data_IF_323652538593
#
_entry.id   IF_323652538593
#
_cell.length_a   1.000
_cell.length_b   1.000
_cell.length_c   1.000
_cell.angle_alpha   90.00
_cell.angle_beta   90.00
_cell.angle_gamma   90.00
#
_symmetry.space_group_name_H-M   'P 1'
#
loop_
_entity.id
_entity.type
_entity.pdbx_description
1 polymer ?
#
# COMPACT_ATOMS: atom_id res chain seq x y z
N UNK A 1 4.92 2.55 -11.57
CA UNK A 1 5.40 1.86 -10.01
C UNK A 1 4.60 0.35 -10.49
N UNK A 2 3.02 0.91 -10.12
CA UNK A 2 2.15 0.09 -10.40
C UNK A 2 2.11 -1.46 -11.41
N UNK A 3 2.31 -0.94 -12.34
CA UNK A 3 2.36 -2.15 -14.08
C UNK A 3 3.67 -2.75 -14.13
N UNK A 4 4.64 -2.30 -12.96
CA UNK A 4 5.91 -3.25 -13.33
C UNK A 4 6.03 -4.02 -12.35
N UNK A 5 5.43 -3.61 -11.29
CA UNK A 5 5.37 -3.92 -9.66
C UNK A 5 4.33 -5.29 -9.46
N UNK A 6 3.29 -5.55 -10.44
CA UNK A 6 2.48 -6.87 -9.71
C UNK A 6 1.82 -6.24 -8.56
N UNK A 7 1.49 -5.26 -8.72
CA UNK A 7 0.38 -4.50 -7.80
C UNK A 7 -0.94 -4.82 -7.90
N UNK A 8 -1.68 -5.86 -7.31
CA UNK A 8 -2.83 -5.80 -7.65
C UNK A 8 -3.78 -4.92 -6.20
N UNK A 9 -4.89 -4.27 -6.84
CA UNK A 9 -5.54 -3.30 -5.98
C UNK A 9 -5.70 -3.37 -4.53
N UNK A 10 -5.84 -5.14 -4.39
CA UNK A 10 -5.69 -5.17 -2.73
C UNK A 10 -4.48 -5.03 -2.38
N UNK A 11 -3.73 -4.89 -2.98
CA UNK A 11 -1.91 -4.65 -2.27
C UNK A 11 -1.87 -3.01 -2.02
N UNK A 12 -2.02 -2.21 -3.37
CA UNK A 12 -2.14 -1.08 -3.42
C UNK A 12 -2.87 -0.14 -2.19
N UNK A 13 -3.98 -1.04 -1.74
CA UNK A 13 -5.28 -0.79 -0.81
C UNK A 13 -4.44 -0.86 0.45
N UNK A 14 -3.68 -2.02 1.27
CA UNK A 14 -2.68 -2.34 1.74
C UNK A 14 -1.60 -1.11 2.06
N UNK A 15 -1.11 -0.99 1.20
CA UNK A 15 -0.28 0.12 1.01
C UNK A 15 -0.69 1.21 1.84
N UNK A 16 -1.87 1.96 1.66
CA UNK A 16 -2.55 2.72 2.07
C UNK A 16 -2.66 2.40 3.47
N UNK A 17 -3.60 1.25 3.87
CA UNK A 17 -3.32 1.25 5.13
C UNK A 17 -1.83 0.75 6.11
N UNK A 18 -1.11 0.89 5.12
CA UNK A 18 0.49 0.74 5.84
C UNK A 18 0.93 1.96 6.54
N UNK A 19 0.07 2.98 5.74
CA UNK A 19 0.61 4.53 5.26
C UNK A 19 -0.11 5.18 6.64
N UNK A 20 -1.31 4.84 7.05
CA UNK A 20 -2.27 4.73 7.88
C UNK A 20 -1.73 4.73 9.43
N UNK A 21 -1.45 3.07 9.38
CA UNK A 21 -0.85 2.69 10.65
C UNK A 21 0.72 2.63 10.96
N UNK A 22 1.53 3.94 10.31
CA UNK A 22 2.78 4.31 10.43
C UNK A 22 2.42 5.47 11.03
N UNK A 23 1.59 6.46 10.59
CA UNK A 23 1.54 7.44 11.00
C UNK A 23 0.33 7.52 11.88
N UNK A 24 -0.06 6.46 12.53
CA UNK A 24 -0.79 6.15 13.98
C UNK A 24 0.23 5.97 15.35
N UNK A 25 1.03 4.86 14.68
CA UNK A 25 1.89 4.55 15.66
C UNK A 25 3.30 5.07 15.93
N UNK A 26 3.67 6.43 14.82
CA UNK A 26 5.11 7.45 14.50
C UNK A 26 4.22 8.69 14.01
N UNK A 27 3.90 9.15 15.00
CA UNK A 27 3.20 10.34 15.13
C UNK A 27 4.19 11.31 14.64
N UNK A 28 5.82 11.15 15.10
CA UNK A 28 6.72 12.24 14.63
C UNK A 28 7.34 11.79 12.62
N UNK A 29 7.00 10.95 12.74
CA UNK A 29 6.98 10.46 11.08
C UNK A 29 5.82 11.18 10.47
N UNK A 30 6.17 12.43 9.44
CA UNK A 30 5.57 12.88 8.57
C UNK A 30 5.80 12.54 7.26
N UNK A 31 4.83 12.16 6.57
CA UNK A 31 4.45 12.20 5.01
C UNK A 31 4.77 13.35 4.42
N UNK A 32 6.02 13.78 3.70
CA UNK A 32 6.37 14.52 2.50
C UNK A 32 6.87 14.23 1.43
N UNK A 33 6.68 14.96 0.35
CA UNK A 33 7.77 14.72 -0.51
C UNK A 33 9.07 14.11 -0.64
N UNK A 34 9.78 14.62 0.19
CA UNK A 34 11.03 13.79 0.65
C UNK A 34 10.83 11.89 1.15
N UNK A 35 10.11 11.68 2.23
CA UNK A 35 9.69 11.00 2.78
C UNK A 35 8.76 9.72 1.75
N UNK A 36 7.38 10.09 1.11
CA UNK A 36 7.04 9.03 0.47
C UNK A 36 7.24 8.26 -0.20
N UNK A 37 8.70 8.68 -1.43
CA UNK A 37 8.85 7.70 -2.18
C UNK A 37 10.05 6.43 -1.48
N UNK A 38 10.36 6.91 -0.13
CA UNK A 38 11.22 5.48 0.24
C UNK A 38 10.00 4.67 0.87
N UNK A 39 9.33 5.78 1.18
CA UNK A 39 7.81 4.30 2.08
C UNK A 39 7.08 3.89 0.75
N UNK A 40 6.78 4.29 -0.31
CA UNK A 40 6.15 3.83 -1.21
C UNK A 40 6.88 2.76 -1.90
N UNK A 41 8.54 2.47 -2.13
CA UNK A 41 9.07 1.37 -2.78
C UNK A 41 9.01 0.11 -1.07
N UNK A 42 9.20 0.44 -0.45
CA UNK A 42 8.82 -0.64 1.00
C UNK A 42 7.86 -0.71 1.15
N UNK A 43 6.67 -0.05 1.11
CA UNK A 43 5.65 -0.80 1.41
C UNK A 43 5.29 -1.71 -0.08
N UNK A 44 5.56 -1.20 -1.22
CA UNK A 44 5.50 -2.27 -2.02
C UNK A 44 6.19 -3.63 -1.93
N UNK A 45 7.06 -3.79 -1.78
CA UNK A 45 8.17 -4.96 -1.69
C UNK A 45 7.35 -5.53 -0.23
N UNK A 46 7.29 -5.09 0.59
CA UNK A 46 6.58 -5.48 1.95
C UNK A 46 5.49 -6.28 1.77
N UNK A 47 4.13 -5.61 1.05
CA UNK A 47 2.98 -5.93 0.33
C UNK A 47 3.10 -6.92 -0.21
N UNK A 48 4.23 -6.89 -1.51
CA UNK A 48 4.07 -7.98 -2.38
C UNK A 48 4.67 -9.06 -2.05
N UNK A 49 6.06 -9.32 -1.05
CA UNK A 49 6.13 -10.35 -0.37
C UNK A 49 5.30 -10.98 0.95
N UNK A 50 4.70 -10.24 1.68
CA UNK A 50 3.98 -10.55 2.91
C UNK A 50 2.73 -11.05 1.88
N UNK A 51 1.96 -10.63 0.99
CA UNK A 51 0.66 -10.78 0.44
C UNK A 51 0.16 -11.60 -0.58
N UNK A 52 1.30 -11.03 -1.55
CA UNK A 52 1.33 -12.00 -3.19
C UNK A 52 2.07 -13.42 -3.42
N UNK A 53 1.48 -14.09 -3.97
CA UNK A 53 1.87 -15.38 -4.51
C UNK A 53 3.02 -15.48 -5.48
N UNK A 54 2.93 -13.93 -6.47
CA UNK A 54 3.85 -13.60 -7.35
C UNK A 54 4.34 -11.95 -6.79
N UNK A 55 5.37 -12.09 -6.27
CA UNK A 55 6.78 -11.40 -6.09
C UNK A 55 7.96 -10.92 -7.34
N UNK A 56 8.74 -9.93 -6.64
CA UNK A 56 9.95 -9.92 -7.61
C UNK A 56 11.12 -9.80 -6.54
N UNK A 57 12.26 -10.05 -6.92
CA UNK A 57 13.32 -9.76 -5.85
C UNK A 57 13.67 -8.16 -5.75
N UNK A 58 14.23 -8.01 -4.47
CA UNK A 58 14.39 -6.73 -4.02
C UNK A 58 15.12 -5.82 -5.14
N UNK A 59 16.45 -6.74 -6.21
CA UNK A 59 16.92 -5.92 -7.41
C UNK A 59 16.50 -5.26 -8.19
N UNK A 60 14.99 -6.03 -8.05
CA UNK A 60 13.59 -5.76 -9.64
C UNK A 60 13.41 -4.31 -9.19
N UNK A 61 12.96 -4.26 -7.65
CA UNK A 61 12.27 -3.19 -6.85
C UNK A 61 13.18 -2.05 -6.46
N UNK A 62 14.26 -2.18 -6.50
CA UNK A 62 16.00 -1.22 -6.63
C UNK A 62 15.90 -1.01 -7.70
N UNK A 63 15.58 -0.93 -9.16
CA UNK A 63 16.00 -0.54 -10.52
C UNK A 63 14.64 0.09 -10.61
N UNK A 64 13.74 -0.24 -10.28
CA UNK A 64 12.40 1.30 -10.71
C UNK A 64 12.30 1.78 -10.00
N UNK A 65 12.63 1.79 -8.21
CA UNK A 65 12.29 2.47 -7.24
C UNK A 65 14.11 3.50 -7.11
N UNK A 66 15.15 3.48 -7.96
CA UNK A 66 16.49 4.62 -7.49
C UNK A 66 17.30 4.29 -6.29
N UNK A 67 16.71 3.30 -5.82
CA UNK A 67 17.33 3.34 -4.47
C UNK A 67 18.88 1.54 -4.40
N UNK A 68 19.01 1.85 -3.47
CA UNK A 68 20.38 0.81 -3.58
C UNK A 68 19.46 -0.48 -2.81
N UNK A 69 19.83 -1.45 -3.02
CA UNK A 69 19.36 -2.88 -2.24
C UNK A 69 19.44 -3.05 -0.96
N UNK A 70 20.64 -2.58 -0.55
CA UNK A 70 21.00 -2.82 1.12
C UNK A 70 20.23 -1.74 1.50
N UNK A 71 19.75 -0.40 1.22
CA UNK A 71 18.87 0.54 1.16
C UNK A 71 17.44 0.31 1.84
N UNK A 72 17.10 -0.34 0.40
CA UNK A 72 15.83 -1.32 0.27
C UNK A 72 15.33 -2.42 1.66
N UNK A 73 16.13 -2.91 1.87
CA UNK A 73 16.20 -4.28 2.56
C UNK A 73 16.07 -3.39 4.31
N UNK A 74 16.73 -2.21 4.64
CA UNK A 74 17.12 -1.78 5.68
C UNK A 74 15.32 -0.89 5.75
N UNK A 75 15.01 0.18 4.49
CA UNK A 75 13.51 0.22 4.37
C UNK A 75 11.92 -0.47 5.19
N UNK A 76 12.76 -1.85 4.52
CA UNK A 76 11.59 -3.20 4.94
C UNK A 76 11.29 -3.44 6.12
N UNK A 77 12.71 -3.65 6.92
CA UNK A 77 12.63 -3.89 7.92
C UNK A 77 12.32 -3.13 8.86
N UNK A 78 12.78 -1.62 8.71
CA UNK A 78 12.11 -0.55 9.62
C UNK A 78 10.38 -0.30 9.57
N UNK A 79 10.21 -0.54 8.42
CA UNK A 79 8.73 -0.48 8.13
C UNK A 79 7.64 -1.61 8.92
N UNK A 80 8.65 -3.08 8.66
CA UNK A 80 7.74 -4.10 9.74
C UNK A 80 8.04 -3.76 11.20
N UNK A 81 9.14 -3.28 11.60
CA UNK A 81 9.11 -2.87 13.06
C UNK A 81 8.35 -1.43 13.14
N UNK A 82 7.69 -1.04 12.41
CA UNK A 82 6.78 0.33 12.82
C UNK A 82 5.73 -0.30 12.95
N UNK A 83 5.01 -1.22 11.87
CA UNK A 83 4.18 -1.43 11.83
C UNK A 83 3.49 -2.73 12.67
N UNK A 84 5.02 -2.94 13.64
CA UNK A 84 4.42 -4.57 14.95
C UNK A 84 4.58 -5.85 14.41
N UNK A 85 4.98 -5.92 12.75
CA UNK A 85 4.88 -7.41 11.91
C UNK A 85 3.61 -7.38 11.09
N UNK A 86 2.52 -6.20 12.00
CA UNK A 86 1.17 -6.60 11.66
C UNK A 86 0.56 -6.36 10.56
N UNK A 87 1.47 -7.26 9.25
CA UNK A 87 0.88 -6.68 7.76
C UNK A 87 -0.84 -7.30 6.90
N UNK A 88 -0.91 -7.91 7.68
CA UNK A 88 -2.49 -8.26 7.06
C UNK A 88 -3.58 -7.55 7.55
N UNK A 89 -4.08 -6.81 6.74
CA UNK A 89 -5.16 -6.46 7.11
C UNK A 89 -6.40 -7.06 7.26
N UNK A 90 -7.46 -7.05 8.36
CA UNK A 90 -8.80 -7.36 8.32
C UNK A 90 -9.40 -6.73 6.25
N UNK A 91 -9.78 -7.75 5.79
CA UNK A 91 -10.54 -7.65 4.88
C UNK A 91 -11.87 -6.41 4.79
N UNK A 92 -12.74 -6.83 6.05
CA UNK A 92 -13.15 -5.18 5.70
C UNK A 92 -13.04 -4.03 6.19
N UNK A 93 -11.34 -3.65 6.60
CA UNK A 93 -10.76 -2.54 6.57
C UNK A 93 -10.76 -2.21 5.14
N UNK A 94 -10.05 -3.28 4.79
CA UNK A 94 -9.78 -2.61 2.97
C UNK A 94 -11.09 -2.57 2.20
N UNK A 95 -12.20 -3.06 2.28
CA UNK A 95 -13.50 -2.42 1.71
C UNK A 95 -13.94 -1.01 2.14
N UNK A 96 -13.37 -0.99 3.37
CA UNK A 96 -13.59 0.77 3.71
C UNK A 96 -12.74 1.51 3.10
N UNK A 97 -11.80 0.76 3.17
CA UNK A 97 -10.63 2.16 2.68
C UNK A 97 -10.87 2.33 1.02
N UNK A 98 -11.53 1.27 0.08
CA UNK A 98 -12.00 1.24 -1.21
C UNK A 98 -13.46 1.90 -1.34
N UNK A 99 -14.30 1.55 0.03
CA UNK A 99 -15.45 2.59 -0.10
C UNK A 99 -15.44 4.24 -0.35
N UNK A 100 -14.32 4.36 0.58
CA UNK A 100 -13.89 5.92 1.09
C UNK A 100 -13.44 6.57 0.07
N UNK A 101 -12.30 5.95 -0.99
CA UNK A 101 -11.93 6.32 -2.04
C UNK A 101 -12.54 6.40 -3.19
N UNK A 102 -13.44 5.41 -3.40
CA UNK A 102 -14.79 5.74 -4.34
C UNK A 102 -15.53 6.50 -4.20
N UNK A 103 -15.84 7.00 -2.85
CA UNK A 103 -16.98 7.86 -2.64
C UNK A 103 -16.04 9.61 -2.72
N UNK A 104 -14.59 9.72 -2.89
CA UNK A 104 -13.87 10.67 -3.16
C UNK A 104 -13.84 11.12 -4.74
N UNK A 105 -14.27 9.85 -5.63
CA UNK A 105 -13.76 10.09 -6.74
C UNK A 105 -14.83 10.73 -7.45
N UNK A 106 -15.06 11.33 -8.09
CA UNK A 106 -16.55 11.98 -8.95
C UNK A 106 -16.82 11.23 -9.54
N UNK A 107 -17.90 10.72 -10.09
CA UNK A 107 -18.35 9.27 -10.97
C UNK A 107 -18.15 8.20 -11.17
N UNK A 108 -17.87 7.62 -9.41
CA UNK A 108 -17.81 6.38 -9.26
C UNK A 108 -19.30 6.02 -8.38
N UNK A 109 -19.75 5.04 -9.34
CA UNK A 109 -21.15 4.23 -8.02
C UNK A 109 -20.97 2.96 -7.73
N UNK A 110 -20.57 2.56 -6.46
CA UNK A 110 -20.30 1.44 -5.90
C UNK A 110 -21.53 0.48 -6.73
N UNK A 111 -21.59 -1.05 -6.99
CA UNK A 111 -22.56 -1.91 -7.37
C UNK A 111 -23.62 -2.05 -6.63
N UNK A 112 -22.95 -2.22 -5.27
CA UNK A 112 -24.14 -2.00 -4.43
C UNK A 112 -24.85 -0.82 -3.50
N UNK A 113 -24.96 -0.11 -4.23
CA UNK A 113 -25.31 1.07 -3.61
C UNK A 113 -25.68 1.93 -4.88
N UNK A 114 -25.92 1.13 -5.91
CA UNK A 114 -26.52 1.92 -7.36
C UNK A 114 -28.34 2.22 -6.98
N UNK A 115 -28.91 3.05 -7.24
CA UNK A 115 -30.29 3.21 -7.14
C UNK A 115 -30.99 2.03 -7.49
N UNK A 116 -32.24 1.66 -7.48
CA UNK A 116 -32.66 0.00 -8.53
C UNK A 116 -32.87 0.88 -9.47
N UNK A 117 -32.66 0.24 -10.93
CA UNK A 117 -32.95 0.48 -12.19
C UNK A 117 -34.71 0.32 -12.25
N UNK A 118 -35.17 1.30 -12.36
CA UNK A 118 -36.90 1.42 -12.83
C UNK A 118 -36.93 0.63 -13.82
N UNK A 119 -38.05 -0.29 -14.01
CA UNK A 119 -38.21 -1.01 -15.01
C UNK A 119 -39.49 -0.63 -15.56
#
# INVERSE_FOLDING_TARGET
LATHAALTPPLLLTMIYYMDRLCVLYPTFSITSLTIHRFLIAAATVTAKGLSDSYYSNSMYTRVGGVRVTELSVLELELLHRVEWKIIPCPEVLVDYYSSLAMRGDGYVLEGNAPPMDN
#
